data_IF_298109641923
#
_entry.id   IF_298109641923
#
_cell.length_a   1.000
_cell.length_b   1.000
_cell.length_c   1.000
_cell.angle_alpha   90.00
_cell.angle_beta   90.00
_cell.angle_gamma   90.00
#
_symmetry.space_group_name_H-M   'P 1'
#
loop_
_entity.id
_entity.type
_entity.pdbx_description
1 polymer ?
#
# COMPACT_ATOMS: atom_id res chain seq x y z
N UNK A 1 6.27 0.04 -9.18
CA UNK A 1 5.16 -0.54 -9.08
C UNK A 1 3.56 -0.90 -9.85
N UNK A 2 3.68 -1.63 -10.01
CA UNK A 2 2.48 -1.91 -10.93
C UNK A 2 0.99 -1.97 -9.77
N UNK A 3 0.23 -0.81 -10.37
CA UNK A 3 -1.55 -1.04 -9.60
C UNK A 3 -3.02 -0.74 -10.72
N UNK A 4 -3.86 -1.15 -10.29
CA UNK A 4 -4.72 -1.29 -11.18
C UNK A 4 -4.98 0.03 -11.45
N UNK A 5 -6.78 0.37 -12.04
CA UNK A 5 -6.80 1.28 -12.39
C UNK A 5 -7.11 2.62 -10.92
N UNK A 6 -8.14 1.90 -10.13
CA UNK A 6 -8.80 2.49 -9.08
C UNK A 6 -8.59 2.83 -7.70
N UNK A 7 -7.20 2.07 -7.67
CA UNK A 7 -6.01 2.62 -6.78
C UNK A 7 -5.25 3.39 -6.96
N UNK A 8 -4.83 3.38 -8.51
CA UNK A 8 -3.74 4.47 -9.39
C UNK A 8 -4.68 5.99 -8.96
N UNK A 9 -5.87 5.86 -9.35
CA UNK A 9 -6.49 7.03 -9.17
C UNK A 9 -6.90 7.60 -8.04
N UNK A 10 -7.22 6.29 -6.87
CA UNK A 10 -7.23 7.17 -5.17
C UNK A 10 -6.00 7.24 -4.96
N UNK A 11 -4.73 7.35 -5.45
CA UNK A 11 -3.47 7.90 -5.13
C UNK A 11 -3.51 9.46 -5.89
N UNK A 12 -3.65 8.93 -7.10
CA UNK A 12 -3.55 10.23 -7.31
C UNK A 12 -4.50 11.61 -6.99
N UNK A 13 -5.93 11.43 -6.81
CA UNK A 13 -6.95 12.27 -5.88
C UNK A 13 -6.23 12.46 -4.57
N UNK A 14 -4.99 11.70 -3.66
CA UNK A 14 -4.49 11.86 -2.59
C UNK A 14 -6.28 11.29 -1.62
N UNK A 15 -7.09 9.99 -2.20
CA UNK A 15 -8.04 9.52 -1.65
C UNK A 15 -7.40 8.42 -0.57
N UNK A 16 -6.56 8.24 -1.14
CA UNK A 16 -5.39 6.86 -0.51
C UNK A 16 -4.24 7.35 -0.38
N UNK A 17 -3.42 7.08 1.06
CA UNK A 17 -2.63 7.83 1.31
C UNK A 17 -1.37 6.89 1.79
N UNK A 18 -1.92 5.48 2.23
CA UNK A 18 -1.57 3.99 2.16
C UNK A 18 -1.77 2.92 1.39
N UNK A 19 -0.87 2.66 0.81
CA UNK A 19 -0.62 1.28 -0.03
C UNK A 19 -0.09 0.60 1.05
N UNK A 20 -1.04 -1.21 0.26
CA UNK A 20 -0.86 -2.15 1.31
C UNK A 20 -0.29 -3.44 0.83
N UNK A 21 0.50 -3.81 0.86
CA UNK A 21 1.54 -5.30 0.05
C UNK A 21 1.49 -6.39 1.14
N UNK A 22 1.94 -7.31 1.08
CA UNK A 22 3.09 -8.49 1.63
C UNK A 22 4.13 -7.41 2.05
N UNK A 23 4.58 -8.03 3.28
CA UNK A 23 6.08 -7.65 4.11
C UNK A 23 7.07 -8.68 3.20
N UNK A 24 6.78 -9.07 1.88
CA UNK A 24 7.83 -10.08 1.47
C UNK A 24 9.17 -9.55 1.17
N UNK A 25 10.29 -10.03 0.48
CA UNK A 25 11.87 -9.87 0.70
C UNK A 25 12.24 -8.38 -0.62
N UNK A 26 11.16 -8.50 -1.25
CA UNK A 26 11.27 -7.13 -2.03
C UNK A 26 11.07 -5.67 -1.46
N UNK A 27 9.57 -5.92 -0.56
CA UNK A 27 9.39 -4.95 0.15
C UNK A 27 10.11 -4.43 1.74
N UNK A 28 10.54 -5.72 1.96
CA UNK A 28 11.62 -5.42 3.18
C UNK A 28 12.83 -4.49 2.67
N UNK A 29 12.99 -3.79 1.47
CA UNK A 29 14.13 -2.82 1.02
C UNK A 29 13.66 -1.83 0.85
N UNK A 30 11.96 -1.58 1.28
CA UNK A 30 11.33 -0.27 1.29
C UNK A 30 11.92 0.50 2.86
N UNK A 31 12.32 1.99 2.18
CA UNK A 31 12.61 3.24 3.71
C UNK A 31 11.80 4.04 3.70
N UNK A 32 11.85 4.48 4.47
CA UNK A 32 11.43 6.22 4.72
C UNK A 32 12.50 6.76 4.01
N UNK A 33 11.51 8.22 3.30
CA UNK A 33 12.44 9.12 2.34
C UNK A 33 12.19 8.32 1.13
N UNK A 34 12.34 7.25 0.34
CA UNK A 34 12.36 6.36 -0.80
C UNK A 34 11.75 7.13 -1.34
N UNK A 35 11.99 6.80 -2.69
CA UNK A 35 10.38 7.38 -4.12
C UNK A 35 9.84 6.30 -4.94
N UNK A 36 8.65 6.25 -4.53
CA UNK A 36 8.00 4.99 -5.56
C UNK A 36 7.33 5.24 -6.53
N UNK A 37 7.48 4.87 -7.63
CA UNK A 37 6.49 5.25 -8.56
C UNK A 37 5.78 4.14 -9.23
N UNK A 38 4.51 4.50 -9.27
CA UNK A 38 3.70 3.32 -9.21
C UNK A 38 3.09 3.40 -11.12
N UNK A 39 3.04 2.60 -11.23
CA UNK A 39 2.30 2.60 -12.82
C UNK A 39 1.16 1.89 -13.23
N UNK A 40 0.53 2.12 -14.36
CA UNK A 40 -0.88 2.05 -14.68
C UNK A 40 -0.98 2.64 -15.98
N UNK A 41 -1.13 1.43 -16.75
CA UNK A 41 -0.81 1.65 -17.95
C UNK A 41 0.11 2.23 -18.83
N UNK A 42 0.40 3.56 -19.38
CA UNK A 42 1.25 4.63 -19.43
C UNK A 42 1.12 5.75 -18.87
N UNK A 43 0.40 5.20 -17.11
CA UNK A 43 0.66 6.50 -16.87
C UNK A 43 1.75 6.50 -15.87
N UNK A 44 2.47 7.08 -15.21
CA UNK A 44 3.25 7.01 -13.92
C UNK A 44 2.87 7.91 -12.87
N UNK A 45 3.22 7.45 -11.61
CA UNK A 45 2.87 8.50 -10.09
C UNK A 45 3.89 8.17 -8.98
N UNK A 46 4.70 9.90 -9.09
CA UNK A 46 5.97 9.08 -8.06
C UNK A 46 5.68 9.95 -6.61
N UNK A 47 5.68 8.79 -5.53
CA UNK A 47 5.51 9.31 -4.30
C UNK A 47 6.37 9.04 -3.03
N UNK A 48 6.57 10.20 -2.33
CA UNK A 48 7.58 9.84 -1.28
C UNK A 48 7.07 8.68 -0.19
N UNK A 49 7.77 7.70 0.87
CA UNK A 49 7.49 6.67 1.67
C UNK A 49 7.51 7.37 2.74
N UNK A 50 6.69 8.18 3.56
CA UNK A 50 6.29 9.00 4.73
C UNK A 50 6.45 8.01 5.83
N UNK A 51 5.90 6.74 6.13
CA UNK A 51 5.98 5.56 7.04
C UNK A 51 6.20 4.51 6.64
N UNK A 52 6.30 3.94 7.37
CA UNK A 52 6.25 2.28 7.57
C UNK A 52 5.52 1.78 8.48
N UNK A 53 4.65 1.01 8.51
CA UNK A 53 3.55 0.13 9.15
C UNK A 53 3.56 -0.86 8.86
N UNK A 54 3.85 -2.26 10.05
CA UNK A 54 4.10 -3.58 9.95
C UNK A 54 3.10 -4.49 10.54
N UNK A 55 2.29 -5.20 10.36
CA UNK A 55 1.38 -5.78 10.77
C UNK A 55 1.51 -7.38 10.09
N UNK A 56 1.15 -8.43 10.96
CA UNK A 56 1.09 -9.79 11.09
C UNK A 56 0.13 -10.44 9.67
N UNK A 57 -0.90 -9.32 9.31
CA UNK A 57 -2.00 -10.04 8.37
C UNK A 57 -3.15 -8.21 8.58
N UNK A 58 -3.86 -8.36 7.17
CA UNK A 58 -4.40 -7.33 6.78
C UNK A 58 -5.78 -6.57 7.44
N UNK A 59 -6.28 -7.36 8.27
CA UNK A 59 -7.01 -7.56 9.34
C UNK A 59 -6.46 -6.85 10.73
N UNK A 60 -5.55 -6.81 11.01
CA UNK A 60 -4.58 -6.19 12.12
C UNK A 60 -4.42 -5.26 11.75
N UNK A 61 -3.87 -4.54 10.30
CA UNK A 61 -3.38 -3.45 9.78
C UNK A 61 -4.95 -2.53 9.67
N UNK A 62 -5.65 -3.26 8.95
CA UNK A 62 -7.45 -2.53 9.34
C UNK A 62 -7.88 -2.32 10.69
N UNK A 63 -7.80 -3.31 11.35
CA UNK A 63 -7.98 -2.16 12.61
C UNK A 63 -7.58 -1.44 13.77
N UNK A 64 -5.94 -0.82 12.75
CA UNK A 64 -4.68 -0.46 13.66
C UNK A 64 -4.72 1.50 12.73
N UNK A 65 -4.71 0.95 11.47
CA UNK A 65 -4.73 2.36 10.61
C UNK A 65 -6.07 3.03 9.94
N UNK A 66 -6.39 4.14 10.32
CA UNK A 66 -7.57 4.85 9.79
C UNK A 66 -7.99 4.46 8.16
N UNK A 67 -8.78 4.06 8.32
CA UNK A 67 -9.76 3.20 6.67
C UNK A 67 -9.77 4.68 5.45
N UNK A 68 -9.99 5.78 5.87
CA UNK A 68 -9.91 7.07 5.03
C UNK A 68 -8.61 6.98 4.14
N UNK A 69 -7.50 6.36 5.21
CA UNK A 69 -6.25 6.10 4.15
C UNK A 69 -6.26 5.53 3.22
N UNK A 70 -6.28 3.94 3.77
CA UNK A 70 -6.31 2.98 3.34
C UNK A 70 -6.90 2.56 1.49
N UNK A 71 -7.90 3.92 1.55
CA UNK A 71 -8.79 3.37 0.36
C UNK A 71 -9.95 2.17 0.59
N UNK A 72 -9.92 1.69 1.13
CA UNK A 72 -10.84 0.40 1.37
C UNK A 72 -11.66 0.36 3.01
N UNK A 73 -12.47 0.19 3.30
CA UNK A 73 -13.28 -0.43 4.61
C UNK A 73 -13.38 -1.64 5.49
N UNK A 74 -12.70 -3.07 4.39
CA UNK A 74 -13.03 -4.45 4.73
C UNK A 74 -11.63 -4.53 4.52
N UNK A 75 -11.18 -5.66 5.12
CA UNK A 75 -9.81 -6.74 5.10
C UNK A 75 -9.92 -7.43 3.97
N UNK A 76 -11.11 -7.76 4.01
CA UNK A 76 -11.73 -9.38 2.82
C UNK A 76 -11.21 -9.02 1.67
N UNK A 77 -11.26 -7.52 0.93
CA UNK A 77 -11.11 -6.68 -0.04
C UNK A 77 -9.49 -6.97 -0.83
N UNK A 78 -8.44 -7.55 0.35
CA UNK A 78 -7.06 -7.74 0.46
C UNK A 78 -6.78 -9.20 -0.44
N UNK A 79 -8.26 -10.14 0.30
CA UNK A 79 -7.71 -11.41 0.16
C UNK A 79 -7.70 -11.70 -1.52
N UNK A 80 -8.49 -11.19 -2.38
CA UNK A 80 -8.44 -11.54 -4.03
C UNK A 80 -7.09 -11.54 -4.48
N UNK A 81 -6.14 -10.73 -3.34
CA UNK A 81 -4.99 -10.00 -3.81
C UNK A 81 -4.08 -11.31 -3.21
N UNK A 82 -4.11 -11.27 -1.85
CA UNK A 82 -2.98 -12.13 -1.38
C UNK A 82 -3.73 -13.33 -0.23
N UNK A 83 -3.23 -14.16 -0.32
CA UNK A 83 -4.05 -15.35 0.21
C UNK A 83 -3.28 -15.53 1.95
N UNK A 84 -4.67 -15.90 2.88
CA UNK A 84 -4.44 -15.66 4.33
C UNK A 84 -3.07 -16.73 4.51
N UNK A 85 -2.44 -17.50 3.41
CA UNK A 85 -1.21 -18.60 4.27
C UNK A 85 -0.27 -17.44 3.54
N UNK A 86 -0.34 -16.47 2.46
CA UNK A 86 0.87 -15.79 2.47
C UNK A 86 0.68 -14.59 3.21
N UNK A 87 -0.19 -13.96 3.78
CA UNK A 87 -0.26 -13.44 5.00
C UNK A 87 0.62 -13.59 6.46
N UNK A 88 0.42 -14.84 6.05
CA UNK A 88 0.92 -15.61 7.57
C UNK A 88 2.37 -15.66 7.63
N UNK A 89 2.82 -15.82 6.08
CA UNK A 89 4.70 -16.41 5.87
C UNK A 89 4.86 -15.20 5.99
N UNK A 90 4.57 -13.73 5.53
CA UNK A 90 5.23 -12.87 4.90
C UNK A 90 4.63 -11.54 6.20
N UNK A 91 3.62 -11.61 6.79
CA UNK A 91 3.24 -10.42 7.17
C UNK A 91 2.89 -9.37 6.06
N UNK A 92 2.59 -8.14 6.43
CA UNK A 92 1.68 -7.13 5.50
C UNK A 92 2.59 -5.55 6.09
N UNK A 93 2.48 -5.01 4.94
CA UNK A 93 3.16 -3.73 5.01
C UNK A 93 1.92 -2.64 4.36
N UNK A 94 2.03 -1.69 5.47
CA UNK A 94 1.08 -0.30 5.34
C UNK A 94 2.07 0.63 4.55
N UNK A 95 2.41 1.20 3.26
CA UNK A 95 3.66 2.02 3.32
C UNK A 95 2.67 3.33 3.19
N UNK A 96 2.68 3.96 4.12
CA UNK A 96 2.52 5.95 4.19
C UNK A 96 3.15 6.35 2.97
N UNK A 97 1.96 7.37 1.93
CA UNK A 97 3.44 8.33 1.04
C UNK A 97 2.36 9.43 1.00
N UNK A 98 3.24 9.89 0.65
CA UNK A 98 3.14 11.38 -0.08
C UNK A 98 3.35 11.62 -1.65
N UNK A 99 2.20 12.80 -2.23
CA UNK A 99 2.52 12.86 -3.28
C UNK A 99 3.71 13.94 -3.83
N UNK A 100 4.65 13.46 -4.62
CA UNK A 100 5.78 14.64 -5.47
C UNK A 100 5.02 15.65 -5.58
N UNK A 101 5.28 16.73 -5.07
CA UNK A 101 4.78 17.90 -6.20
C UNK A 101 6.31 18.59 -7.01
N UNK A 102 6.13 18.79 -8.19
CA UNK A 102 6.80 19.53 -9.10
C UNK A 102 6.73 20.73 -8.81
#
# INVERSE_FOLDING_TARGET
MKLQRQPFEAIRLEQKTIEMRLYDEKRRQIAVGDTITFRCEEEKLSVRVIALHRFPDFAALYAALPHSKLGSTDPKDMVQYYSQEEQRKYGVLGIEIERMTL
#
